data_IF_898704040232
#
_entry.id   IF_898704040232
#
_cell.length_a   1.000
_cell.length_b   1.000
_cell.length_c   1.000
_cell.angle_alpha   90.00
_cell.angle_beta   90.00
_cell.angle_gamma   90.00
#
_symmetry.space_group_name_H-M   'P 1'
#
loop_
_entity.id
_entity.type
_entity.pdbx_description
1 polymer ?
#
# COMPACT_ATOMS: atom_id res chain seq x y z
N UNK A 1 30.28 -66.68 20.49
CA UNK A 1 30.30 -65.42 20.95
C UNK A 1 28.80 -64.51 20.26
N UNK A 2 28.56 -65.19 20.61
CA UNK A 2 26.77 -65.13 21.91
C UNK A 2 26.77 -63.55 22.31
N UNK A 3 25.91 -63.47 22.49
CA UNK A 3 25.14 -62.76 23.13
C UNK A 3 24.28 -61.69 22.35
N UNK A 4 22.54 -61.44 22.15
CA UNK A 4 21.93 -60.16 21.95
C UNK A 4 21.85 -59.51 23.75
N UNK A 5 20.80 -58.86 23.65
CA UNK A 5 19.97 -57.85 23.24
C UNK A 5 19.36 -56.79 23.84
N UNK A 6 18.51 -55.52 23.37
CA UNK A 6 18.08 -54.91 23.99
C UNK A 6 17.36 -53.63 23.10
N UNK A 7 16.38 -53.79 22.44
CA UNK A 7 14.98 -52.68 22.63
C UNK A 7 15.09 -51.56 22.75
N UNK A 8 14.12 -50.67 22.34
CA UNK A 8 12.43 -51.17 22.89
C UNK A 8 11.58 -49.62 21.73
N UNK A 9 11.04 -49.98 20.81
CA UNK A 9 9.30 -49.18 20.80
C UNK A 9 9.84 -48.14 20.19
N UNK A 10 8.98 -47.90 19.32
CA UNK A 10 7.38 -48.29 18.68
C UNK A 10 6.27 -47.44 17.76
N UNK A 11 5.90 -48.25 17.09
CA UNK A 11 4.86 -47.17 16.17
C UNK A 11 3.47 -47.20 16.84
N UNK A 12 2.38 -46.37 16.61
CA UNK A 12 1.48 -46.40 16.35
C UNK A 12 1.14 -45.39 15.05
N UNK A 13 0.42 -45.82 13.63
CA UNK A 13 -0.97 -46.61 13.51
C UNK A 13 -2.27 -45.39 14.14
N UNK A 14 -2.65 -44.47 13.87
CA UNK A 14 -3.66 -44.41 13.41
C UNK A 14 -4.42 -43.11 12.43
N UNK A 15 -5.56 -43.89 11.78
CA UNK A 15 -6.35 -43.12 10.37
C UNK A 15 -6.93 -41.84 11.57
N UNK A 16 -7.78 -40.96 10.56
CA UNK A 16 -8.96 -40.02 10.40
C UNK A 16 -9.15 -39.20 10.53
N UNK A 17 -9.82 -38.42 9.15
CA UNK A 17 -10.81 -36.86 8.68
C UNK A 17 -12.09 -37.76 9.57
N UNK A 18 -12.64 -36.72 10.13
CA UNK A 18 -13.22 -35.32 9.20
C UNK A 18 -13.49 -34.47 9.87
N UNK A 19 -14.31 -33.28 9.45
CA UNK A 19 -14.98 -32.13 9.62
C UNK A 19 -15.53 -31.86 11.22
N UNK A 20 -15.64 -30.45 11.74
CA UNK A 20 -16.91 -29.54 11.75
C UNK A 20 -16.09 -28.41 12.73
N UNK A 21 -16.82 -27.09 11.93
CA UNK A 21 -17.24 -25.54 12.60
C UNK A 21 -17.91 -25.83 13.47
N UNK A 22 -16.91 -25.46 14.89
CA UNK A 22 -17.58 -24.88 16.30
C UNK A 22 -18.21 -23.96 16.69
N UNK A 23 -19.28 -23.64 16.33
CA UNK A 23 -20.11 -22.08 16.27
C UNK A 23 -20.71 -22.00 17.89
N UNK A 24 -19.90 -22.03 18.40
CA UNK A 24 -20.64 -21.63 19.94
C UNK A 24 -21.04 -20.26 20.21
N UNK A 25 -22.39 -20.03 20.22
CA UNK A 25 -23.19 -19.05 20.59
C UNK A 25 -23.26 -19.39 21.60
N UNK A 26 -22.91 -17.99 23.16
CA UNK A 26 -23.37 -18.01 24.09
C UNK A 26 -23.33 -16.58 24.50
N UNK A 27 -24.51 -15.88 24.79
CA UNK A 27 -24.66 -15.08 25.87
C UNK A 27 -25.37 -13.79 25.31
N UNK A 28 -26.61 -13.60 25.55
CA UNK A 28 -27.37 -12.49 25.65
C UNK A 28 -26.78 -11.75 27.12
N UNK A 29 -27.13 -10.70 26.67
CA UNK A 29 -27.34 -9.42 27.53
C UNK A 29 -28.11 -8.18 26.71
N UNK A 30 -29.14 -8.21 27.42
CA UNK A 30 -30.34 -7.10 26.91
C UNK A 30 -30.05 -6.39 28.34
N UNK A 31 -29.32 -5.15 28.18
CA UNK A 31 -29.88 -3.83 29.18
C UNK A 31 -29.56 -2.64 28.32
N UNK A 32 -30.82 -1.76 28.23
CA UNK A 32 -30.98 -0.38 28.11
C UNK A 32 -30.48 0.66 27.14
N UNK A 33 -31.16 1.05 26.52
CA UNK A 33 -31.08 2.38 25.62
C UNK A 33 -30.52 3.39 26.50
N UNK A 34 -29.51 3.90 26.45
CA UNK A 34 -29.29 5.65 26.26
C UNK A 34 -27.80 5.48 26.43
N UNK A 35 -27.21 5.77 25.45
CA UNK A 35 -25.77 6.29 25.26
C UNK A 35 -25.49 6.07 23.87
N UNK A 36 -25.57 7.33 23.21
CA UNK A 36 -24.52 7.36 21.87
C UNK A 36 -23.63 6.75 21.56
N UNK A 37 -23.53 5.36 20.99
CA UNK A 37 -22.98 4.99 20.69
C UNK A 37 -21.74 5.59 19.48
N UNK A 38 -20.16 5.77 19.71
CA UNK A 38 -19.82 6.05 18.92
C UNK A 38 -18.50 4.91 18.70
N UNK A 39 -18.64 3.75 18.60
CA UNK A 39 -17.92 2.60 18.12
C UNK A 39 -18.22 2.21 16.16
N UNK A 40 -18.05 2.99 15.59
CA UNK A 40 -17.63 2.77 14.25
C UNK A 40 -17.24 3.59 13.58
N UNK A 41 -16.41 4.77 13.58
CA UNK A 41 -15.99 5.89 13.19
C UNK A 41 -14.67 6.18 12.97
N UNK A 42 -13.58 5.16 13.47
CA UNK A 42 -12.11 5.62 12.82
C UNK A 42 -12.04 5.24 11.43
N UNK A 43 -11.97 3.53 11.16
CA UNK A 43 -11.80 3.17 9.88
C UNK A 43 -12.32 4.20 8.97
N UNK A 44 -13.77 4.64 8.97
CA UNK A 44 -14.16 5.01 7.69
C UNK A 44 -13.81 6.62 7.48
N UNK A 45 -13.03 7.54 9.03
CA UNK A 45 -13.02 8.72 8.60
C UNK A 45 -11.34 8.73 8.05
N UNK A 46 -10.67 7.70 8.38
CA UNK A 46 -8.97 7.60 7.54
C UNK A 46 -8.90 7.87 6.66
N UNK A 47 -9.81 6.34 6.14
CA UNK A 47 -10.21 6.23 4.54
C UNK A 47 -10.24 7.51 3.70
N UNK A 48 -11.67 7.96 4.18
CA UNK A 48 -12.27 9.26 3.81
C UNK A 48 -11.35 10.37 3.49
N UNK A 49 -10.66 10.72 4.36
CA UNK A 49 -9.27 11.21 4.58
C UNK A 49 -8.08 11.50 3.51
N UNK A 50 -7.84 10.08 3.28
CA UNK A 50 -7.08 9.61 2.32
C UNK A 50 -7.69 9.87 0.89
N UNK A 51 -8.75 9.44 0.91
CA UNK A 51 -9.61 10.00 -0.44
C UNK A 51 -9.24 11.20 -1.34
N UNK A 52 -9.07 11.92 -0.18
CA UNK A 52 -8.74 13.62 -0.50
C UNK A 52 -7.52 13.81 -1.60
N UNK A 53 -6.87 13.10 -1.10
CA UNK A 53 -5.32 13.19 -1.43
C UNK A 53 -5.48 12.22 -3.10
N UNK A 54 -5.16 12.89 -3.93
CA UNK A 54 -5.54 12.78 -5.34
C UNK A 54 -4.47 11.45 -5.64
N UNK A 55 -4.69 10.23 -6.04
CA UNK A 55 -3.70 9.17 -6.60
C UNK A 55 -2.78 9.91 -7.30
N UNK A 56 -2.87 10.50 -8.45
CA UNK A 56 -1.78 10.77 -9.36
C UNK A 56 -1.67 12.08 -9.62
N UNK A 57 -0.80 12.58 -9.37
CA UNK A 57 -0.14 14.38 -10.14
C UNK A 57 0.85 14.53 -10.54
N UNK A 58 0.88 14.25 -11.96
CA UNK A 58 1.94 14.63 -13.13
C UNK A 58 1.63 15.61 -13.27
N UNK A 59 3.47 16.09 -14.31
CA UNK A 59 2.97 17.32 -15.14
C UNK A 59 2.19 16.67 -16.47
N UNK A 60 1.38 17.59 -17.22
CA UNK A 60 0.82 17.06 -18.27
C UNK A 60 1.96 16.82 -19.71
N UNK A 61 3.16 17.19 -19.80
CA UNK A 61 4.00 16.90 -20.62
C UNK A 61 5.51 16.76 -20.37
N UNK A 62 5.93 15.96 -21.05
CA UNK A 62 7.31 16.00 -21.21
C UNK A 62 7.97 15.14 -20.48
N UNK A 63 9.43 15.09 -20.44
CA UNK A 63 10.32 13.92 -19.07
C UNK A 63 10.43 14.37 -17.61
N UNK A 64 10.16 13.92 -17.01
CA UNK A 64 10.59 14.41 -15.79
C UNK A 64 10.66 13.15 -14.68
N UNK A 65 11.03 13.18 -13.34
CA UNK A 65 11.31 12.70 -12.67
C UNK A 65 10.07 12.28 -11.72
N UNK A 66 9.83 11.32 -11.20
CA UNK A 66 8.58 10.85 -10.18
C UNK A 66 8.84 10.20 -8.97
N UNK A 67 8.06 10.27 -7.98
CA UNK A 67 8.30 9.53 -6.91
C UNK A 67 6.92 8.50 -6.32
N UNK A 68 6.94 7.67 -6.01
CA UNK A 68 5.81 6.75 -5.47
C UNK A 68 5.89 6.20 -3.77
N UNK A 69 5.31 7.13 -3.46
CA UNK A 69 4.92 7.49 -1.79
C UNK A 69 3.43 6.81 -1.63
N UNK A 70 3.85 6.62 0.00
CA UNK A 70 2.67 5.97 0.36
C UNK A 70 2.13 6.88 1.74
N UNK A 71 1.35 7.07 1.79
CA UNK A 71 0.64 7.78 3.02
C UNK A 71 -0.12 6.88 3.79
N UNK A 72 0.28 7.20 4.97
CA UNK A 72 0.19 6.85 5.82
C UNK A 72 -0.97 7.23 6.74
N UNK A 73 -2.07 6.88 7.45
CA UNK A 73 -3.16 7.71 8.62
C UNK A 73 -2.89 7.92 10.00
N UNK A 74 -1.83 8.81 10.23
CA UNK A 74 -1.45 8.61 11.74
C UNK A 74 -2.52 8.60 12.86
N UNK A 75 -3.90 9.23 12.18
CA UNK A 75 -4.96 9.51 13.34
C UNK A 75 -5.65 8.24 13.41
N UNK A 76 -5.05 7.24 13.20
CA UNK A 76 -5.77 5.75 13.34
C UNK A 76 -4.98 4.67 13.80
N UNK A 77 -3.46 5.39 14.24
CA UNK A 77 -2.12 4.63 15.11
C UNK A 77 -2.86 3.93 16.51
N UNK A 78 -3.65 2.65 16.05
CA UNK A 78 -4.31 2.01 17.05
C UNK A 78 -3.37 0.79 18.13
N UNK A 79 -3.65 1.02 19.39
CA UNK A 79 -2.59 -0.17 20.17
C UNK A 79 -2.54 -1.35 19.47
N UNK A 80 -3.30 -1.85 18.88
CA UNK A 80 -3.36 -3.55 18.53
C UNK A 80 -3.41 -4.59 17.62
N UNK A 81 -2.19 -3.52 16.58
CA UNK A 81 -1.35 -4.50 15.46
C UNK A 81 -2.40 -4.66 13.81
N UNK A 82 -3.56 -3.72 13.85
CA UNK A 82 -4.30 -4.56 12.67
C UNK A 82 -3.87 -3.54 11.71
N UNK A 83 -3.85 -3.38 10.60
CA UNK A 83 -3.79 -3.05 9.17
C UNK A 83 -3.77 -1.17 8.79
N UNK A 84 -3.00 -0.59 9.26
CA UNK A 84 -3.23 0.98 9.32
C UNK A 84 -3.75 1.42 7.80
N UNK A 85 -4.48 2.13 7.37
CA UNK A 85 -5.03 2.46 5.98
C UNK A 85 -4.41 3.54 5.66
N UNK A 86 -3.58 2.89 4.21
CA UNK A 86 -2.78 3.68 3.65
C UNK A 86 -3.14 3.80 2.13
N UNK A 87 -2.11 4.50 1.44
CA UNK A 87 -2.79 4.84 0.50
C UNK A 87 -1.35 4.93 -0.54
N UNK A 88 -1.40 4.33 -1.55
CA UNK A 88 0.13 4.90 -2.28
C UNK A 88 -0.40 6.05 -3.69
N UNK A 89 0.43 7.20 -3.43
CA UNK A 89 0.31 8.33 -4.67
C UNK A 89 1.21 8.49 -5.62
N UNK A 90 0.60 8.80 -6.59
CA UNK A 90 2.59 9.11 -7.68
C UNK A 90 2.46 10.38 -7.93
N UNK A 91 3.34 10.69 -8.05
CA UNK A 91 4.11 12.40 -7.62
C UNK A 91 4.82 12.77 -8.87
N UNK A 92 4.75 13.77 -9.57
CA UNK A 92 6.07 13.83 -10.39
C UNK A 92 5.61 14.97 -11.26
N UNK A 93 7.01 15.75 -11.38
CA UNK A 93 6.67 17.29 -11.96
C UNK A 93 8.11 17.64 -12.70
N UNK A 94 8.09 18.25 -13.49
CA UNK A 94 8.71 18.65 -14.33
C UNK A 94 9.85 20.06 -13.84
N UNK A 95 9.53 20.79 -12.94
CA UNK A 95 10.30 21.37 -12.18
C UNK A 95 11.25 20.65 -11.04
N UNK A 96 10.93 19.56 -10.55
CA UNK A 96 12.05 19.02 -10.04
C UNK A 96 12.96 18.16 -10.55
N UNK A 97 14.16 18.92 -10.01
CA UNK A 97 15.76 18.28 -10.52
C UNK A 97 16.03 17.08 -9.74
N UNK A 98 15.32 16.78 -8.69
CA UNK A 98 15.72 15.76 -7.57
C UNK A 98 14.24 15.31 -7.30
N UNK A 99 14.26 13.98 -6.75
CA UNK A 99 13.31 13.11 -6.44
C UNK A 99 12.86 13.77 -4.93
N UNK A 100 14.14 13.87 -4.26
CA UNK A 100 13.85 14.55 -3.07
C UNK A 100 12.89 15.53 -3.07
N UNK A 101 13.59 16.53 -3.84
CA UNK A 101 12.08 17.38 -4.13
C UNK A 101 10.78 17.12 -4.16
N UNK A 102 10.65 16.50 -4.90
CA UNK A 102 8.93 15.74 -5.07
C UNK A 102 8.63 15.67 -3.54
N UNK A 103 9.57 14.53 -3.26
CA UNK A 103 9.15 13.94 -1.64
C UNK A 103 8.65 15.13 -0.72
N UNK A 104 10.00 16.08 -0.72
CA UNK A 104 9.94 16.96 0.47
C UNK A 104 8.76 18.00 0.16
N UNK A 105 8.43 18.54 -0.24
CA UNK A 105 6.85 19.30 -0.64
C UNK A 105 5.97 18.52 -0.68
N UNK A 106 5.67 17.00 -1.51
CA UNK A 106 4.72 16.29 -1.16
C UNK A 106 4.36 15.80 0.69
N UNK A 107 5.34 15.60 1.16
CA UNK A 107 5.37 15.17 2.61
C UNK A 107 5.52 16.63 3.41
N UNK A 108 5.55 18.12 2.99
CA UNK A 108 5.41 19.12 3.57
C UNK A 108 3.36 19.32 3.59
N UNK A 109 2.89 19.06 2.57
CA UNK A 109 1.51 19.09 2.51
C UNK A 109 0.84 18.03 3.11
N UNK A 110 0.97 16.68 2.93
CA UNK A 110 0.54 15.58 3.76
C UNK A 110 0.88 16.07 5.41
N UNK A 111 1.85 16.19 5.75
CA UNK A 111 2.01 16.53 7.13
C UNK A 111 1.04 17.33 7.76
N UNK A 112 0.94 18.56 6.45
CA UNK A 112 0.28 19.63 7.19
C UNK A 112 -1.56 18.88 7.30
N UNK A 113 -1.91 18.15 6.69
CA UNK A 113 -3.06 17.49 6.71
C UNK A 113 -3.23 16.55 7.63
N UNK A 114 -2.60 16.42 8.59
CA UNK A 114 -1.81 14.97 9.04
C UNK A 114 -1.81 13.76 9.29
N UNK A 115 -1.55 13.52 8.01
CA UNK A 115 -0.89 12.09 7.36
C UNK A 115 0.59 12.01 7.51
N UNK A 116 1.03 10.83 7.60
CA UNK A 116 2.56 10.36 7.20
C UNK A 116 2.71 9.81 5.91
N UNK A 117 4.04 9.80 5.39
CA UNK A 117 3.95 9.65 4.07
C UNK A 117 5.65 9.43 4.06
N UNK A 118 6.28 7.67 3.24
CA UNK A 118 7.11 6.73 3.25
C UNK A 118 7.53 7.41 1.82
N UNK A 119 8.45 7.47 1.02
CA UNK A 119 9.00 7.18 -0.43
C UNK A 119 8.96 5.62 -0.46
N UNK A 120 8.36 5.03 -1.61
CA UNK A 120 8.48 3.87 -1.93
C UNK A 120 9.76 3.55 -2.92
N UNK A 121 9.90 4.11 -3.26
CA UNK A 121 10.83 4.87 -4.39
C UNK A 121 10.93 5.47 -5.65
N UNK A 122 11.63 5.38 -6.62
CA UNK A 122 10.99 6.81 -8.11
C UNK A 122 11.67 5.93 -9.27
N UNK A 123 11.47 6.88 -10.43
CA UNK A 123 11.81 6.62 -11.47
C UNK A 123 11.23 7.77 -12.47
N UNK A 124 11.44 7.66 -14.04
CA UNK A 124 10.98 8.68 -14.66
C UNK A 124 9.63 8.41 -15.21
N UNK A 125 8.92 9.58 -16.28
CA UNK A 125 7.70 9.56 -16.50
C UNK A 125 8.54 10.09 -17.71
N UNK A 126 7.99 9.68 -19.21
CA UNK A 126 7.92 10.32 -20.30
C UNK A 126 6.58 10.22 -20.81
N UNK A 127 5.74 11.46 -20.34
CA UNK A 127 4.32 11.95 -20.83
C UNK A 127 3.92 12.65 -22.53
N UNK A 128 4.02 11.60 -22.92
CA UNK A 128 3.31 12.50 -24.70
C UNK A 128 1.76 12.70 -24.50
N UNK A 129 1.49 13.85 -24.20
CA UNK A 129 -0.13 14.52 -24.64
C UNK A 129 -0.76 14.23 -25.99
N UNK A 130 0.47 14.61 -26.88
CA UNK A 130 0.39 14.29 -28.18
C UNK A 130 -0.32 12.94 -28.87
N UNK A 131 0.93 11.86 -28.50
CA UNK A 131 0.42 10.56 -28.82
C UNK A 131 -0.23 10.01 -27.93
N UNK A 132 -0.95 10.67 -26.79
CA UNK A 132 -1.43 9.85 -25.65
C UNK A 132 -0.81 8.67 -24.90
N UNK A 133 0.61 8.63 -24.43
CA UNK A 133 1.34 7.37 -23.95
C UNK A 133 1.67 8.15 -22.88
N UNK A 134 2.20 7.69 -21.81
CA UNK A 134 2.80 7.64 -20.62
C UNK A 134 3.68 6.32 -20.30
N UNK A 135 5.16 6.59 -20.31
CA UNK A 135 6.08 5.78 -20.14
C UNK A 135 6.57 5.41 -19.04
N UNK A 136 6.47 4.64 -18.05
CA UNK A 136 7.26 4.87 -16.62
C UNK A 136 8.80 3.95 -16.80
N UNK A 137 10.00 4.41 -16.89
CA UNK A 137 10.48 3.78 -16.70
C UNK A 137 12.10 3.93 -15.22
N UNK A 138 13.32 3.53 -15.51
CA UNK A 138 14.40 3.93 -14.18
C UNK A 138 13.84 3.97 -13.01
N UNK A 139 14.92 4.63 -12.39
CA UNK A 139 14.68 4.42 -11.06
C UNK A 139 15.70 5.65 -10.39
N UNK A 140 14.92 5.95 -9.09
CA UNK A 140 16.10 6.91 -8.27
C UNK A 140 17.11 6.53 -8.02
N UNK A 141 17.92 7.25 -7.74
CA UNK A 141 19.41 6.83 -7.04
C UNK A 141 19.11 7.10 -5.70
N UNK A 142 18.33 7.87 -5.22
CA UNK A 142 18.87 7.95 -3.63
C UNK A 142 16.96 6.91 -2.83
N UNK A 143 16.54 6.45 -3.46
CA UNK A 143 15.52 5.91 -2.80
C UNK A 143 14.94 4.49 -3.51
N UNK A 144 15.83 4.13 -4.61
CA UNK A 144 15.76 3.19 -5.56
C UNK A 144 15.10 3.15 -6.41
N UNK A 145 14.39 1.97 -6.88
CA UNK A 145 13.38 1.50 -8.00
C UNK A 145 11.61 1.54 -7.02
N UNK A 146 10.67 2.00 -7.68
CA UNK A 146 9.79 2.23 -7.66
C UNK A 146 9.20 0.75 -8.36
N UNK A 147 7.57 0.86 -7.72
CA UNK A 147 6.75 -0.01 -7.96
C UNK A 147 6.22 0.42 -9.29
N UNK A 148 6.69 0.32 -10.73
CA UNK A 148 6.58 0.65 -11.87
C UNK A 148 4.59 0.15 -12.29
N UNK A 149 5.04 -0.81 -11.77
CA UNK A 149 3.17 -1.75 -12.13
C UNK A 149 2.36 -1.26 -11.54
N UNK A 150 2.18 -0.56 -10.10
CA UNK A 150 1.39 0.10 -8.93
C UNK A 150 1.04 1.94 -9.81
N UNK A 151 2.06 2.23 -10.12
CA UNK A 151 2.43 3.99 -10.88
C UNK A 151 1.69 3.81 -11.42
N UNK A 152 1.50 2.66 -12.72
CA UNK A 152 1.37 2.90 -13.98
C UNK A 152 -0.88 2.00 -13.96
N UNK A 153 -0.93 1.88 -13.11
CA UNK A 153 -2.01 1.02 -12.73
C UNK A 153 -3.08 2.65 -11.95
N UNK A 154 -2.46 3.17 -11.23
CA UNK A 154 -2.77 4.71 -11.02
C UNK A 154 -2.83 5.32 -11.82
N UNK A 155 -1.93 5.66 -12.96
CA UNK A 155 -1.57 6.81 -13.57
C UNK A 155 -2.94 6.33 -15.25
N UNK A 156 -3.02 5.01 -15.21
CA UNK A 156 -4.38 4.45 -16.17
C UNK A 156 -5.73 4.60 -15.48
N UNK A 157 -6.00 4.16 -14.24
CA UNK A 157 -7.00 4.60 -13.64
C UNK A 157 -7.25 6.62 -13.57
N UNK A 158 -6.28 7.39 -13.89
CA UNK A 158 -6.27 8.91 -14.14
C UNK A 158 -6.79 8.72 -15.26
N UNK A 159 -5.79 8.39 -16.18
CA UNK A 159 -5.67 8.78 -17.83
C UNK A 159 -6.32 7.15 -18.46
N UNK A 160 -7.19 7.03 -18.30
CA UNK A 160 -8.03 6.13 -19.13
C UNK A 160 -7.97 6.03 -20.32
N UNK A 161 -7.49 7.21 -21.30
CA UNK A 161 -7.73 7.45 -22.75
C UNK A 161 -5.89 7.35 -23.12
N UNK A 162 -5.06 7.00 -22.13
CA UNK A 162 -3.63 6.73 -22.16
C UNK A 162 -3.09 5.46 -22.44
N UNK A 163 -2.03 5.60 -23.09
CA UNK A 163 -1.58 4.07 -23.27
C UNK A 163 -0.07 4.12 -22.42
N UNK A 164 -0.65 3.94 -21.25
CA UNK A 164 0.30 3.58 -19.93
C UNK A 164 1.42 2.76 -20.17
N UNK A 165 2.67 2.58 -20.09
CA UNK A 165 3.46 1.47 -19.87
C UNK A 165 4.26 1.57 -19.19
N UNK A 166 5.03 0.41 -18.86
CA UNK A 166 6.43 0.60 -17.55
C UNK A 166 7.19 -0.26 -18.34
N UNK A 167 8.86 -0.06 -17.93
CA UNK A 167 9.87 -0.90 -17.93
C UNK A 167 10.83 -0.83 -16.91
N UNK A 168 11.27 -2.26 -16.09
CA UNK A 168 12.01 -2.11 -15.65
C UNK A 168 13.31 -1.67 -16.14
N UNK A 169 13.99 -1.76 -16.90
CA UNK A 169 14.74 -1.19 -17.62
C UNK A 169 15.16 0.39 -18.86
N UNK A 170 16.21 1.07 -18.52
CA UNK A 170 16.80 2.33 -18.67
C UNK A 170 17.04 2.91 -17.53
N UNK A 171 17.91 4.19 -17.95
CA UNK A 171 18.24 5.02 -16.45
C UNK A 171 17.35 6.41 -17.70
#
# INVERSE_FOLDING_TARGET
MESTPDSVIGHPEDCARPLRADQREEGESVLSISGRGRFARCGKMAEADLAQIPDVDIDPDGVFKYVLIRVHSVRDSKPNGQDCPSKEIVRGYKWAEYHADIYDKVSEEIQKKGFDCECLGGGRISHQSQDKKIHVYGYSMGFGRAQHSLSTEKIKAHYPNYEVTWADDGY
#
